data_IF_872096852376
#
_entry.id   IF_872096852376
#
_cell.length_a   1.000
_cell.length_b   1.000
_cell.length_c   1.000
_cell.angle_alpha   90.00
_cell.angle_beta   90.00
_cell.angle_gamma   90.00
#
_symmetry.space_group_name_H-M   'P 1'
#
loop_
_entity.id
_entity.type
_entity.pdbx_description
1 polymer ?
#
# COMPACT_ATOMS: atom_id res chain seq x y z
N UNK A 1 -29.34 -10.67 33.34
CA UNK A 1 -28.76 -10.45 31.89
C UNK A 1 -27.22 -10.32 31.25
N UNK A 2 -26.29 -11.02 32.10
CA UNK A 2 -25.11 -11.49 31.92
C UNK A 2 -25.41 -12.99 30.93
N UNK A 3 -26.38 -13.56 31.07
CA UNK A 3 -26.37 -14.85 30.25
C UNK A 3 -26.61 -14.65 28.80
N UNK A 4 -27.38 -13.24 28.66
CA UNK A 4 -27.29 -12.53 26.96
C UNK A 4 -26.04 -12.39 26.34
N UNK A 5 -25.67 -11.90 27.20
CA UNK A 5 -23.94 -11.55 26.80
C UNK A 5 -22.83 -12.55 26.59
N UNK A 6 -22.95 -13.72 27.18
CA UNK A 6 -21.80 -15.00 27.58
C UNK A 6 -22.67 -15.42 25.91
N UNK A 7 -24.18 -15.59 25.61
CA UNK A 7 -24.57 -15.99 24.21
C UNK A 7 -24.08 -15.17 23.08
N UNK A 8 -24.20 -13.79 22.90
CA UNK A 8 -23.85 -12.87 22.39
C UNK A 8 -21.91 -12.69 21.96
N UNK A 9 -21.29 -13.14 23.21
CA UNK A 9 -20.02 -13.43 22.86
C UNK A 9 -19.52 -14.51 22.42
N UNK A 10 -20.33 -16.19 22.78
CA UNK A 10 -20.06 -16.97 21.68
C UNK A 10 -20.39 -17.35 20.59
N UNK A 11 -21.07 -16.22 20.18
CA UNK A 11 -21.75 -16.01 18.77
C UNK A 11 -20.53 -15.24 17.90
N UNK A 12 -20.02 -14.39 18.63
CA UNK A 12 -19.34 -13.29 18.34
C UNK A 12 -17.62 -13.31 17.81
N UNK A 13 -17.16 -14.23 19.34
CA UNK A 13 -16.06 -14.56 19.39
C UNK A 13 -15.34 -15.49 18.23
N UNK A 14 -16.11 -16.79 17.67
CA UNK A 14 -15.61 -17.42 16.20
C UNK A 14 -15.93 -16.61 15.02
N UNK A 15 -16.48 -15.68 15.08
CA UNK A 15 -16.93 -14.77 13.57
C UNK A 15 -16.00 -13.66 13.33
N UNK A 16 -15.17 -13.64 14.57
CA UNK A 16 -13.97 -12.47 14.79
C UNK A 16 -12.60 -13.26 14.40
N UNK A 17 -12.58 -14.17 15.03
CA UNK A 17 -11.69 -15.47 14.79
C UNK A 17 -10.99 -16.16 13.73
N UNK A 18 -12.81 -16.26 12.72
CA UNK A 18 -12.16 -16.74 11.71
C UNK A 18 -12.23 -15.84 10.51
N UNK A 19 -12.47 -14.07 10.44
CA UNK A 19 -12.15 -13.44 10.19
C UNK A 19 -10.60 -13.14 10.14
N UNK A 20 -10.18 -12.73 11.19
CA UNK A 20 -8.48 -12.87 11.48
C UNK A 20 -7.62 -14.02 10.51
N UNK A 21 -8.11 -14.94 11.03
CA UNK A 21 -7.57 -16.45 10.34
C UNK A 21 -7.62 -16.37 8.54
N UNK A 22 -8.39 -15.73 8.09
CA UNK A 22 -8.98 -15.49 6.53
C UNK A 22 -8.09 -14.30 6.15
N UNK A 23 -7.73 -13.22 6.74
CA UNK A 23 -7.18 -12.30 6.59
C UNK A 23 -5.35 -12.43 6.55
N UNK A 24 -5.08 -13.52 7.32
CA UNK A 24 -3.84 -13.95 7.66
C UNK A 24 -3.12 -14.66 6.39
N UNK A 25 -4.32 -15.49 5.95
CA UNK A 25 -4.10 -16.40 4.55
C UNK A 25 -3.59 -15.65 3.16
N UNK A 26 -4.08 -14.40 3.22
CA UNK A 26 -3.82 -13.49 1.68
C UNK A 26 -2.49 -12.99 1.70
N UNK A 27 -2.21 -13.50 0.80
CA UNK A 27 -0.43 -12.93 0.20
C UNK A 27 -0.06 -11.54 0.70
N UNK A 28 0.73 -11.48 1.91
CA UNK A 28 0.71 -9.85 2.12
C UNK A 28 2.56 -9.72 1.09
N UNK A 29 1.94 -8.75 0.76
CA UNK A 29 3.17 -7.81 -0.26
C UNK A 29 3.72 -7.12 0.55
N UNK A 30 5.21 -7.28 0.62
CA UNK A 30 6.45 -7.21 1.09
C UNK A 30 6.92 -5.15 0.98
N UNK A 31 6.10 -5.06 -0.83
CA UNK A 31 6.38 -3.49 -1.11
C UNK A 31 7.91 -2.89 -1.09
N UNK A 32 8.82 -4.06 -1.18
CA UNK A 32 10.37 -3.45 -1.34
C UNK A 32 11.28 -3.13 0.18
N UNK A 33 9.93 -3.31 1.32
CA UNK A 33 10.45 -3.55 2.72
C UNK A 33 10.81 -4.98 3.06
N UNK A 34 11.30 -5.09 4.01
CA UNK A 34 12.07 -6.49 4.41
C UNK A 34 10.63 -6.74 5.82
N UNK A 35 9.27 -6.38 5.49
CA UNK A 35 8.28 -6.89 6.42
C UNK A 35 6.51 -7.11 5.56
N UNK A 36 5.82 -8.06 5.84
CA UNK A 36 4.75 -7.67 5.34
C UNK A 36 4.23 -6.32 5.50
N UNK A 37 2.70 -6.20 4.51
CA UNK A 37 2.13 -5.45 4.88
C UNK A 37 1.46 -5.56 6.04
N UNK A 38 0.80 -6.13 6.43
CA UNK A 38 0.18 -6.65 7.89
C UNK A 38 1.21 -6.08 8.88
N UNK A 39 2.39 -6.75 8.90
CA UNK A 39 3.48 -6.73 10.15
C UNK A 39 4.20 -5.23 10.24
N UNK A 40 3.93 -4.41 8.76
CA UNK A 40 4.18 -2.81 9.30
C UNK A 40 2.66 -2.19 9.50
N UNK A 41 1.58 -2.60 9.41
CA UNK A 41 0.55 -2.00 10.26
C UNK A 41 0.42 -2.30 11.32
N UNK A 42 0.67 -3.26 11.64
CA UNK A 42 0.31 -3.99 13.31
C UNK A 42 1.44 -3.09 13.84
N UNK A 43 2.89 -2.89 13.69
CA UNK A 43 4.00 -2.31 13.83
C UNK A 43 3.69 -0.82 14.21
N UNK A 44 3.03 -0.27 13.52
CA UNK A 44 2.82 1.06 13.01
C UNK A 44 1.74 1.53 13.93
N UNK A 45 0.21 0.55 14.44
CA UNK A 45 -0.51 0.79 15.44
C UNK A 45 -0.21 0.74 16.35
N UNK A 46 0.65 -0.30 17.07
CA UNK A 46 1.15 -0.76 17.99
C UNK A 46 2.09 0.33 18.66
N UNK A 47 3.29 1.35 17.89
CA UNK A 47 3.85 2.40 18.24
C UNK A 47 3.42 3.84 18.51
N UNK A 48 1.92 3.96 17.65
CA UNK A 48 1.38 4.74 17.75
C UNK A 48 0.71 5.25 19.64
N UNK A 49 0.34 4.19 19.84
CA UNK A 49 0.41 4.29 21.25
C UNK A 49 1.10 3.53 21.90
N UNK A 50 2.07 3.73 21.52
CA UNK A 50 3.89 3.21 22.72
C UNK A 50 4.30 4.86 22.83
N UNK A 51 4.50 5.02 24.03
CA UNK A 51 4.84 6.57 24.59
C UNK A 51 6.42 6.70 24.66
N UNK A 52 6.96 5.11 24.89
CA UNK A 52 8.15 4.72 24.97
C UNK A 52 8.84 4.45 23.74
N UNK A 53 10.17 5.54 23.00
CA UNK A 53 10.69 5.27 22.08
C UNK A 53 11.39 4.07 21.84
N UNK A 54 11.22 3.51 20.34
CA UNK A 54 11.37 2.55 20.07
C UNK A 54 12.82 2.52 19.76
N UNK A 55 13.45 1.95 20.77
CA UNK A 55 15.38 1.49 20.08
C UNK A 55 15.58 0.95 19.14
N UNK A 56 16.10 1.78 18.08
CA UNK A 56 16.37 1.76 16.75
C UNK A 56 17.88 0.90 16.38
N UNK A 57 17.77 0.02 15.57
CA UNK A 57 19.39 -0.59 15.56
C UNK A 57 20.04 0.90 14.79
N UNK A 58 21.32 0.69 14.53
CA UNK A 58 21.99 1.40 14.04
C UNK A 58 22.35 1.20 12.87
N UNK A 59 21.55 1.89 11.64
CA UNK A 59 21.75 1.73 10.55
C UNK A 59 23.31 1.86 9.99
N UNK A 60 23.83 0.79 9.34
CA UNK A 60 25.15 0.85 8.95
C UNK A 60 24.72 1.48 7.48
N UNK A 61 25.03 2.58 7.07
CA UNK A 61 24.95 3.84 5.70
C UNK A 61 26.18 3.89 5.19
N UNK A 62 26.35 1.98 4.43
CA UNK A 62 27.27 1.86 3.39
C UNK A 62 26.74 3.23 2.36
N UNK A 63 27.85 3.36 1.72
CA UNK A 63 27.47 4.10 0.56
C UNK A 63 27.39 2.81 -0.48
N UNK A 64 25.77 2.95 -1.00
CA UNK A 64 25.66 2.43 -2.26
C UNK A 64 26.69 1.90 -3.42
N UNK A 65 26.17 0.55 -3.75
CA UNK A 65 27.33 0.43 -4.37
C UNK A 65 26.99 0.79 -5.83
N UNK A 66 27.59 1.02 -7.04
CA UNK A 66 27.27 2.07 -8.12
C UNK A 66 25.98 1.17 -8.91
N UNK A 67 25.24 1.89 -9.21
CA UNK A 67 24.02 1.31 -10.33
C UNK A 67 24.71 -0.01 -11.02
N UNK A 68 24.09 -0.86 -10.63
CA UNK A 68 24.91 -2.13 -12.24
C UNK A 68 24.12 -1.42 -13.47
N UNK A 69 25.01 -0.86 -14.56
CA UNK A 69 24.04 -0.36 -15.74
C UNK A 69 24.15 -1.40 -16.33
N UNK A 70 22.88 -2.24 -16.81
CA UNK A 70 23.43 -3.55 -17.92
C UNK A 70 24.27 -3.09 -18.74
N UNK A 71 24.39 -4.32 -19.64
CA UNK A 71 26.14 -3.83 -20.30
C UNK A 71 25.72 -3.03 -21.64
N UNK A 72 26.97 -2.78 -21.91
CA UNK A 72 26.55 -1.38 -23.12
C UNK A 72 25.92 -3.03 -24.44
N UNK A 73 24.47 -2.14 -24.81
CA UNK A 73 24.37 -3.69 -25.89
C UNK A 73 22.66 -3.91 -25.55
N UNK A 74 22.46 -4.06 -23.95
CA UNK A 74 21.51 -4.63 -23.30
C UNK A 74 20.35 -3.77 -23.25
N UNK A 75 20.61 -2.23 -23.22
CA UNK A 75 19.62 -1.51 -22.97
C UNK A 75 18.07 -1.36 -24.02
N UNK A 76 18.22 -2.04 -25.37
CA UNK A 76 17.64 -2.11 -26.29
C UNK A 76 16.72 -3.24 -26.23
N UNK A 77 16.73 -4.13 -25.55
CA UNK A 77 16.06 -5.20 -25.17
C UNK A 77 14.52 -4.77 -23.72
N UNK A 78 14.39 -3.43 -23.94
CA UNK A 78 13.27 -3.18 -23.32
C UNK A 78 11.89 -3.63 -23.66
N UNK A 79 11.09 -4.47 -22.80
CA UNK A 79 9.84 -5.04 -23.08
C UNK A 79 9.29 -3.50 -23.84
N UNK A 80 8.53 -3.70 -24.84
CA UNK A 80 7.12 -2.07 -25.28
C UNK A 80 6.93 -1.50 -24.05
N UNK A 81 6.76 -0.26 -24.02
CA UNK A 81 5.80 0.16 -23.03
C UNK A 81 4.54 -0.34 -22.91
N UNK A 82 4.13 -0.24 -21.90
CA UNK A 82 2.77 -1.07 -21.23
C UNK A 82 1.37 -0.04 -22.18
N UNK A 83 0.76 -1.03 -22.81
CA UNK A 83 -0.38 -0.29 -23.43
C UNK A 83 -1.25 0.14 -22.33
N UNK A 84 -1.81 1.54 -22.42
CA UNK A 84 -2.50 1.99 -21.70
C UNK A 84 -3.56 1.39 -21.40
N UNK A 85 -4.36 1.71 -19.88
CA UNK A 85 -5.54 1.06 -19.20
C UNK A 85 -6.76 0.89 -20.22
N UNK A 86 -6.62 2.28 -20.83
CA UNK A 86 -7.91 2.73 -21.86
C UNK A 86 -7.92 1.62 -22.82
N UNK A 87 -6.64 0.71 -23.89
CA UNK A 87 -6.65 -0.08 -24.58
C UNK A 87 -6.84 -1.71 -23.55
N UNK A 88 -6.58 -1.99 -22.36
CA UNK A 88 -6.34 -3.11 -21.78
C UNK A 88 -7.87 -3.44 -21.02
N UNK A 89 -8.78 -2.46 -20.48
CA UNK A 89 -9.91 -2.78 -19.96
C UNK A 89 -10.77 -1.97 -20.26
N UNK A 90 -12.54 -2.11 -20.61
CA UNK A 90 -13.39 -1.79 -21.19
C UNK A 90 -13.90 -0.68 -19.71
N UNK A 91 -13.84 -1.44 -18.80
CA UNK A 91 -14.07 -0.66 -17.58
C UNK A 91 -13.31 0.82 -16.82
N UNK A 92 -12.26 1.08 -18.24
CA UNK A 92 -11.74 2.28 -17.99
C UNK A 92 -11.95 2.89 -18.78
N UNK A 93 -12.70 3.94 -19.14
CA UNK A 93 -12.68 4.85 -20.24
C UNK A 93 -11.74 6.03 -20.54
N UNK A 94 -10.85 6.52 -18.98
CA UNK A 94 -9.38 7.05 -19.23
C UNK A 94 -8.38 7.01 -18.66
N UNK A 95 -7.47 6.61 -19.05
CA UNK A 95 -6.14 6.15 -18.09
C UNK A 95 -6.14 6.81 -16.95
N UNK A 96 -5.57 5.91 -15.88
CA UNK A 96 -5.06 6.59 -14.76
C UNK A 96 -4.30 8.48 -15.26
N UNK A 97 -3.59 8.31 -16.25
CA UNK A 97 -2.35 9.40 -16.40
C UNK A 97 -3.34 10.61 -17.03
N UNK A 98 -4.16 10.25 -17.79
CA UNK A 98 -5.07 11.12 -18.26
C UNK A 98 -5.80 11.60 -16.95
N UNK A 99 -6.19 11.29 -16.17
CA UNK A 99 -7.11 11.44 -15.16
C UNK A 99 -6.37 12.12 -14.08
N UNK A 100 -5.26 11.73 -13.81
CA UNK A 100 -4.09 12.45 -13.05
C UNK A 100 -4.26 13.66 -14.05
N UNK A 101 -3.97 14.17 -15.31
CA UNK A 101 -3.72 15.28 -15.87
C UNK A 101 -4.52 16.46 -15.82
N UNK A 102 -6.03 15.75 -15.98
CA UNK A 102 -7.49 16.60 -15.66
C UNK A 102 -7.79 17.38 -14.66
N UNK A 103 -7.42 16.15 -13.62
CA UNK A 103 -7.61 16.64 -12.26
C UNK A 103 -6.46 17.74 -11.41
N UNK A 104 -5.28 17.79 -12.12
CA UNK A 104 -4.08 18.98 -11.82
C UNK A 104 -4.65 20.07 -12.83
N UNK A 105 -5.01 19.89 -13.66
CA UNK A 105 -5.43 21.16 -14.77
C UNK A 105 -6.94 21.66 -14.23
N UNK A 106 -7.29 20.94 -13.42
CA UNK A 106 -8.70 21.13 -12.89
C UNK A 106 -8.68 22.24 -11.55
N UNK A 107 -7.88 21.41 -10.63
CA UNK A 107 -7.33 22.07 -9.62
C UNK A 107 -6.44 23.43 -9.55
N UNK A 108 -5.79 23.33 -10.53
CA UNK A 108 -4.28 24.69 -10.97
C UNK A 108 -5.66 25.45 -11.27
N UNK A 109 -6.75 25.43 -12.62
CA UNK A 109 -8.05 26.14 -12.35
C UNK A 109 -8.20 27.07 -11.49
N UNK A 110 -8.55 26.24 -11.06
CA UNK A 110 -9.85 26.32 -8.91
C UNK A 110 -8.85 26.60 -8.31
N UNK A 111 -7.19 27.02 -8.09
CA UNK A 111 -6.63 27.56 -6.99
C UNK A 111 -6.39 28.31 -5.98
N UNK A 112 -7.26 29.27 -6.92
CA UNK A 112 -7.51 30.79 -6.28
C UNK A 112 -9.06 30.95 -5.79
N UNK A 113 -9.66 29.92 -6.15
CA UNK A 113 -11.18 29.74 -5.88
C UNK A 113 -12.02 29.73 -4.48
N UNK A 114 -12.20 30.53 -3.47
CA UNK A 114 -12.67 30.20 -2.48
C UNK A 114 -13.99 29.64 -2.19
N UNK A 115 -14.69 29.14 -3.20
CA UNK A 115 -16.10 28.65 -3.56
C UNK A 115 -16.05 27.32 -4.49
N UNK A 116 -14.56 27.22 -4.87
CA UNK A 116 -14.97 25.66 -5.99
C UNK A 116 -14.84 24.41 -4.68
#
# INVERSE_FOLDING_TARGET
MTERICVRAALLAPLVASGLALSGCMSSPTYGTDKTAGEQLAGDLSSAFSIAPKRKDPIDYKPRPDLVKPAPGQKENLPPPQESIETASADWPESPEQRRARLRADATAHQDDPSY
#
